data_IF_467685994976
#
_entry.id   IF_467685994976
#
_cell.length_a   1.000
_cell.length_b   1.000
_cell.length_c   1.000
_cell.angle_alpha   90.00
_cell.angle_beta   90.00
_cell.angle_gamma   90.00
#
_symmetry.space_group_name_H-M   'P 1'
#
loop_
_entity.id
_entity.type
_entity.pdbx_description
1 polymer ?
#
# COMPACT_ATOMS: atom_id res chain seq x y z
N UNK A 1 0.76 19.80 -7.22
CA UNK A 1 0.47 19.10 -6.02
C UNK A 1 0.14 17.76 -6.30
N UNK A 2 0.98 16.87 -5.14
CA UNK A 2 0.68 15.84 -5.28
C UNK A 2 -0.46 15.07 -4.72
N UNK A 3 -1.01 13.75 -5.19
CA UNK A 3 -2.04 13.19 -4.53
C UNK A 3 -1.61 11.64 -4.30
N UNK A 4 -2.43 10.96 -3.36
CA UNK A 4 -2.37 9.41 -3.27
C UNK A 4 -3.91 8.98 -3.45
N UNK A 5 -3.93 8.15 -4.67
CA UNK A 5 -5.30 7.81 -5.10
C UNK A 5 -5.33 6.26 -4.82
N UNK A 6 -7.06 5.95 -4.44
CA UNK A 6 -7.27 5.15 -3.96
C UNK A 6 -7.98 4.05 -5.38
N UNK A 7 -7.40 2.47 -5.89
CA UNK A 7 -8.23 2.06 -7.07
C UNK A 7 -8.99 1.29 -6.60
N UNK A 8 -10.26 1.00 -7.16
CA UNK A 8 -10.41 -0.34 -7.12
C UNK A 8 -9.39 -1.02 -8.25
N UNK A 9 -9.35 -2.40 -7.84
CA UNK A 9 -8.69 -3.07 -9.14
C UNK A 9 -9.88 -4.16 -9.30
N UNK A 10 -10.42 -4.66 -10.72
CA UNK A 10 -11.16 -5.56 -10.92
C UNK A 10 -10.83 -6.23 -11.92
N UNK A 11 -11.16 -7.67 -12.17
CA UNK A 11 -11.20 -8.42 -13.03
C UNK A 11 -11.16 -8.24 -13.96
N UNK A 12 -10.62 -8.56 -15.05
CA UNK A 12 -10.78 -8.16 -16.56
C UNK A 12 -11.02 -6.85 -17.16
N UNK A 13 -11.30 -5.80 -15.64
CA UNK A 13 -11.72 -4.47 -16.03
C UNK A 13 -10.29 -3.46 -15.67
N UNK A 14 -10.69 -2.33 -16.48
CA UNK A 14 -9.53 -1.18 -16.30
C UNK A 14 -9.62 -0.45 -14.89
N UNK A 15 -8.14 -0.29 -14.04
CA UNK A 15 -8.03 0.31 -12.88
C UNK A 15 -9.28 1.57 -12.69
N UNK A 16 -10.16 1.31 -11.22
CA UNK A 16 -10.88 2.65 -11.50
C UNK A 16 -10.40 3.37 -10.42
N UNK A 17 -10.71 5.05 -10.29
CA UNK A 17 -10.25 5.72 -9.14
C UNK A 17 -11.71 5.76 -7.88
N UNK A 18 -11.42 5.34 -6.79
CA UNK A 18 -12.51 5.44 -6.02
C UNK A 18 -12.34 6.68 -5.23
N UNK A 19 -10.98 7.42 -4.71
CA UNK A 19 -10.87 8.27 -3.63
C UNK A 19 -9.62 8.96 -4.43
N UNK A 20 -9.69 10.06 -4.18
CA UNK A 20 -8.13 10.79 -4.37
C UNK A 20 -7.49 11.30 -2.65
N UNK A 21 -6.76 11.59 -2.12
CA UNK A 21 -6.10 12.25 -1.02
C UNK A 21 -5.21 13.10 -1.51
N UNK A 22 -5.15 15.06 -1.31
CA UNK A 22 -4.37 15.40 -1.66
C UNK A 22 -3.61 15.64 -0.51
N UNK A 23 -2.02 15.82 -0.99
CA UNK A 23 -1.21 15.73 -0.43
C UNK A 23 -0.62 14.33 -0.18
N UNK A 24 0.36 13.69 -1.19
CA UNK A 24 0.91 12.37 -0.96
C UNK A 24 1.95 11.78 0.21
N UNK A 25 2.35 13.13 0.98
CA UNK A 25 3.02 13.13 1.87
C UNK A 25 2.17 12.65 2.85
N UNK A 26 1.19 12.70 2.94
CA UNK A 26 -0.06 11.81 4.08
C UNK A 26 -0.40 10.77 3.83
N UNK A 27 0.40 9.83 3.24
CA UNK A 27 0.48 8.55 2.74
C UNK A 27 1.38 7.96 3.37
N UNK A 28 2.47 7.28 2.80
CA UNK A 28 3.87 6.56 2.65
C UNK A 28 4.82 6.98 3.63
N UNK A 29 5.08 8.66 3.19
CA UNK A 29 6.23 9.31 3.88
C UNK A 29 5.36 9.56 5.58
N UNK A 30 4.31 9.45 5.88
CA UNK A 30 4.28 9.35 6.98
C UNK A 30 4.38 7.50 7.78
N UNK A 31 4.18 6.50 6.87
CA UNK A 31 4.69 5.28 7.31
C UNK A 31 5.99 5.55 7.72
N UNK A 32 6.77 5.72 6.77
CA UNK A 32 8.23 5.58 7.02
C UNK A 32 9.25 5.92 7.61
N UNK A 33 8.50 7.69 7.85
CA UNK A 33 9.05 8.42 8.91
C UNK A 33 8.99 7.62 10.37
N UNK A 34 7.58 7.17 10.57
CA UNK A 34 7.43 6.79 12.12
C UNK A 34 8.20 5.59 12.31
N UNK A 35 8.44 4.31 11.78
CA UNK A 35 9.02 3.33 11.33
C UNK A 35 10.65 3.42 11.41
N UNK A 36 10.94 4.63 10.45
CA UNK A 36 12.29 4.80 10.64
C UNK A 36 12.49 5.78 11.83
N UNK A 37 12.30 6.69 12.12
CA UNK A 37 12.59 7.22 13.82
C UNK A 37 12.13 5.38 14.66
N UNK A 38 11.31 4.53 14.78
CA UNK A 38 11.07 3.61 15.71
C UNK A 38 12.25 3.00 15.60
N UNK A 39 12.90 2.82 14.72
CA UNK A 39 13.90 0.91 14.75
C UNK A 39 15.13 1.62 14.35
N UNK A 40 15.43 2.95 13.24
CA UNK A 40 16.45 3.01 12.78
C UNK A 40 17.03 4.65 13.45
N UNK A 41 16.37 5.06 14.69
CA UNK A 41 17.28 6.22 15.20
C UNK A 41 17.25 7.45 14.28
N UNK A 42 15.86 7.78 13.33
CA UNK A 42 15.83 8.54 12.50
C UNK A 42 15.32 9.59 13.05
N UNK A 43 15.78 11.04 12.41
CA UNK A 43 14.86 12.28 12.51
C UNK A 43 13.90 12.65 11.64
N UNK A 44 13.15 13.48 11.81
CA UNK A 44 12.00 13.68 10.39
C UNK A 44 12.74 13.85 9.07
N UNK A 45 11.87 13.49 7.96
CA UNK A 45 12.46 13.50 7.02
C UNK A 45 13.54 12.43 6.68
N UNK A 46 14.19 12.09 7.31
CA UNK A 46 15.69 11.48 7.52
C UNK A 46 15.50 10.19 6.00
N UNK A 47 14.55 9.56 6.34
CA UNK A 47 14.07 8.40 5.73
C UNK A 47 14.12 8.70 4.02
N UNK A 48 14.20 9.90 3.40
CA UNK A 48 13.97 9.75 1.97
C UNK A 48 15.60 10.33 1.66
N UNK A 49 16.64 10.76 2.02
CA UNK A 49 17.66 11.27 2.18
C UNK A 49 19.01 10.73 2.52
N UNK A 50 18.97 9.71 3.62
CA UNK A 50 19.58 8.89 3.94
C UNK A 50 19.96 7.69 3.94
N UNK A 51 19.00 6.52 2.79
CA UNK A 51 19.22 5.61 2.48
C UNK A 51 18.48 4.33 3.31
N UNK A 52 17.57 5.12 4.52
CA UNK A 52 16.81 4.39 5.44
C UNK A 52 16.20 3.74 5.05
N UNK A 53 15.79 3.88 3.90
CA UNK A 53 14.31 3.32 3.23
C UNK A 53 14.71 1.43 2.24
N UNK A 54 16.22 1.37 2.38
CA UNK A 54 16.74 0.21 1.89
C UNK A 54 16.62 -0.51 3.05
N UNK A 55 17.02 0.12 4.41
CA UNK A 55 16.76 -0.50 5.46
C UNK A 55 15.55 -1.49 5.97
N UNK A 56 14.69 -0.64 5.69
CA UNK A 56 13.01 -1.11 6.52
C UNK A 56 12.18 -1.71 5.37
N UNK A 57 13.03 -1.61 4.03
CA UNK A 57 12.34 -2.16 2.75
C UNK A 57 12.05 -4.17 3.07
N UNK A 58 12.80 -4.38 3.86
CA UNK A 58 12.69 -5.76 3.97
C UNK A 58 11.83 -6.01 4.79
N UNK A 59 11.29 -5.08 6.24
CA UNK A 59 10.47 -5.15 7.33
C UNK A 59 9.15 -5.93 7.82
N UNK A 60 8.79 -5.52 6.39
CA UNK A 60 7.63 -6.23 6.12
C UNK A 60 7.38 -7.84 6.34
N UNK A 61 8.50 -8.19 5.97
CA UNK A 61 8.81 -10.12 6.12
C UNK A 61 9.21 -10.43 7.11
N UNK A 62 9.70 -9.38 8.23
CA UNK A 62 10.39 -9.81 9.58
C UNK A 62 9.29 -9.94 10.24
N UNK A 63 9.21 -11.36 11.18
CA UNK A 63 8.32 -11.75 12.03
C UNK A 63 8.55 -11.30 13.39
N UNK A 64 9.59 -10.80 13.75
CA UNK A 64 9.82 -10.22 15.06
C UNK A 64 9.57 -9.36 15.00
N UNK A 65 9.18 -8.46 14.16
CA UNK A 65 8.18 -6.98 14.37
C UNK A 65 6.62 -6.73 14.43
N UNK A 66 5.87 -6.10 14.66
CA UNK A 66 4.40 -6.19 15.15
C UNK A 66 3.77 -6.15 14.01
N UNK A 67 2.92 -7.26 13.43
CA UNK A 67 2.14 -7.58 12.64
C UNK A 67 1.62 -6.09 11.94
N UNK A 68 1.29 -5.76 12.74
CA UNK A 68 0.06 -4.64 12.14
C UNK A 68 1.01 -3.25 11.39
N UNK A 69 2.57 -3.39 12.23
CA UNK A 69 3.34 -2.21 11.29
C UNK A 69 3.71 -2.66 10.37
N UNK A 70 3.92 -3.91 10.19
CA UNK A 70 4.56 -4.66 8.93
C UNK A 70 3.37 -4.61 7.89
N UNK A 71 2.04 -4.94 7.82
CA UNK A 71 0.92 -4.69 6.94
C UNK A 71 0.99 -3.45 6.72
N UNK A 72 1.18 -2.22 7.18
CA UNK A 72 0.73 -1.12 7.16
C UNK A 72 1.78 -0.29 6.20
N UNK A 73 3.11 -1.10 6.38
CA UNK A 73 4.57 -0.56 5.33
C UNK A 73 4.11 -1.59 4.47
N UNK A 74 3.70 -2.56 4.03
CA UNK A 74 3.34 -3.29 3.15
C UNK A 74 2.48 -2.19 2.17
N UNK A 75 1.39 -1.71 2.97
CA UNK A 75 0.06 -1.32 2.09
C UNK A 75 1.30 -0.01 1.07
N UNK A 76 1.57 0.60 1.60
CA UNK A 76 2.89 1.71 1.22
C UNK A 76 3.58 0.93 -0.18
N UNK A 77 3.54 -0.29 -0.42
CA UNK A 77 4.37 -0.34 -1.25
C UNK A 77 3.94 -0.52 -2.78
N UNK A 78 4.44 0.18 -3.97
CA UNK A 78 4.27 -0.37 -5.30
C UNK A 78 3.41 -1.25 -5.80
N UNK A 79 2.43 -1.31 -6.17
CA UNK A 79 1.28 -2.78 -6.91
C UNK A 79 1.12 -3.63 -5.94
N UNK A 80 1.39 -3.02 -4.06
CA UNK A 80 0.93 -3.89 -3.14
C UNK A 80 -1.16 -3.29 -3.34
N UNK A 81 -1.54 -4.24 -3.11
CA UNK A 81 -2.99 -4.68 -3.18
C UNK A 81 -3.51 -5.67 -1.92
N UNK A 82 -4.99 -4.83 -1.69
CA UNK A 82 -5.69 -5.97 -0.50
C UNK A 82 -7.12 -6.26 -0.94
N UNK A 83 -7.18 -7.74 -0.91
CA UNK A 83 -8.36 -8.40 -1.37
C UNK A 83 -9.50 -8.08 -0.28
N UNK A 84 -10.61 -7.92 -0.56
CA UNK A 84 -11.71 -7.86 -0.18
C UNK A 84 -11.90 -8.27 1.54
N UNK A 85 -11.12 -9.48 1.32
CA UNK A 85 -11.52 -10.63 2.39
C UNK A 85 -10.80 -10.21 3.95
N UNK A 86 -9.73 -9.47 3.25
CA UNK A 86 -9.01 -8.85 4.24
C UNK A 86 -9.41 -7.50 5.06
N UNK A 87 -10.61 -7.09 4.31
CA UNK A 87 -10.56 -5.39 5.09
C UNK A 87 -10.21 -5.09 5.96
N UNK A 88 -11.30 -5.90 6.79
CA UNK A 88 -11.39 -5.72 8.07
C UNK A 88 -10.11 -5.88 9.02
N UNK A 89 -9.12 -6.77 8.47
CA UNK A 89 -8.04 -6.97 8.74
C UNK A 89 -7.07 -5.65 9.13
N UNK A 90 -7.47 -5.40 7.71
CA UNK A 90 -6.36 -3.92 6.94
C UNK A 90 -6.94 -2.85 8.11
N UNK A 91 -7.97 -2.53 8.22
CA UNK A 91 -9.02 -1.57 9.19
C UNK A 91 -7.99 -1.66 10.58
N UNK A 92 -8.31 -2.94 11.57
CA UNK A 92 -7.81 -2.92 12.18
C UNK A 92 -6.26 -2.75 12.30
N UNK A 93 -5.69 -3.25 11.27
CA UNK A 93 -3.92 -2.88 11.55
C UNK A 93 -3.18 -1.20 11.36
N UNK A 94 -4.34 -0.69 10.55
CA UNK A 94 -4.66 0.75 10.72
C UNK A 94 -4.33 1.35 12.01
N UNK A 95 -5.72 1.06 12.65
CA UNK A 95 -5.93 1.77 13.90
C UNK A 95 -5.23 1.52 14.88
N UNK A 96 -4.38 0.06 14.95
CA UNK A 96 -3.57 -0.20 15.62
C UNK A 96 -2.48 0.57 15.61
N UNK A 97 -1.91 1.22 14.08
CA UNK A 97 -0.92 1.62 13.81
C UNK A 97 -0.75 3.16 14.57
N UNK A 98 -2.26 3.42 13.78
CA UNK A 98 -2.50 5.22 14.84
C UNK A 98 -2.83 5.25 16.09
N UNK A 99 -3.11 4.28 16.66
CA UNK A 99 -2.71 4.17 18.60
C UNK A 99 -1.35 4.48 19.20
N UNK A 100 -0.26 3.88 18.18
CA UNK A 100 0.93 3.56 18.55
C UNK A 100 1.63 4.88 17.99
N UNK A 101 1.40 5.72 16.88
CA UNK A 101 1.97 6.53 16.21
C UNK A 101 0.81 7.83 15.54
N UNK A 102 0.65 8.13 17.22
CA UNK A 102 -0.54 9.19 16.67
C UNK A 102 -0.09 10.47 15.70
N UNK A 103 -0.91 10.59 14.93
CA UNK A 103 -0.56 11.83 13.69
C UNK A 103 -0.51 13.31 14.05
N UNK A 104 0.72 13.90 13.88
CA UNK A 104 1.28 15.14 14.33
C UNK A 104 -0.23 16.05 13.99
N UNK A 105 -1.52 16.96 14.41
CA UNK A 105 -2.11 17.71 13.82
C UNK A 105 -1.60 18.69 12.59
N UNK A 106 -0.84 18.88 12.58
CA UNK A 106 -0.35 20.04 11.59
C UNK A 106 0.28 19.46 10.37
N UNK A 107 0.58 17.95 10.25
CA UNK A 107 0.51 17.71 8.97
C UNK A 107 -0.57 16.63 8.21
N UNK A 108 -0.31 16.58 7.17
CA UNK A 108 -1.50 15.40 6.06
C UNK A 108 -1.26 14.15 6.56
N UNK A 109 -2.55 13.62 7.02
CA UNK A 109 -2.36 11.89 7.27
C UNK A 109 -4.20 11.43 6.52
N UNK A 110 -3.78 10.39 5.81
CA UNK A 110 -5.26 9.67 5.03
C UNK A 110 -5.29 8.50 5.83
N UNK A 111 -4.74 8.13 7.03
CA UNK A 111 -4.64 6.65 7.21
C UNK A 111 -5.76 6.63 8.38
N UNK A 112 -6.79 7.22 8.62
CA UNK A 112 -7.90 7.53 9.49
C UNK A 112 -9.08 6.85 8.51
N UNK A 113 -8.92 7.91 7.81
CA UNK A 113 -9.72 7.84 6.07
C UNK A 113 -9.61 6.43 5.60
N UNK A 114 -8.44 5.83 5.26
CA UNK A 114 -8.33 4.83 4.59
C UNK A 114 -9.04 3.61 5.56
N UNK A 115 -8.84 3.93 6.98
CA UNK A 115 -9.74 2.65 7.58
C UNK A 115 -10.64 2.65 7.82
N UNK A 116 -11.29 4.34 7.96
CA UNK A 116 -13.26 4.15 7.46
C UNK A 116 -13.41 3.62 6.16
N UNK A 117 -12.81 3.91 5.16
CA UNK A 117 -12.66 2.80 3.94
C UNK A 117 -12.57 1.78 3.96
N UNK A 118 -12.17 0.60 4.50
CA UNK A 118 -11.99 -0.72 4.51
C UNK A 118 -13.35 -1.52 5.56
N UNK A 119 -13.43 -0.29 7.04
CA UNK A 119 -14.44 -0.39 7.73
C UNK A 119 -15.94 -0.54 7.00
N UNK A 120 -16.15 0.51 6.46
CA UNK A 120 -17.53 0.80 5.18
C UNK A 120 -17.67 -1.02 4.58
N UNK A 121 -16.67 -1.39 4.76
CA UNK A 121 -16.98 -3.00 3.92
C UNK A 121 -16.87 -2.66 2.12
N UNK A 122 -16.59 -1.66 1.89
CA UNK A 122 -16.38 -2.01 0.33
C UNK A 122 -16.57 -2.90 -0.67
N UNK A 123 -17.66 -3.02 -1.73
CA UNK A 123 -18.33 -4.38 -2.34
C UNK A 123 -17.07 -4.28 -3.66
N UNK A 124 -15.73 -3.80 -3.42
CA UNK A 124 -14.68 -3.64 -4.47
C UNK A 124 -13.58 -5.18 -3.92
N UNK A 125 -13.86 -6.07 -4.87
CA UNK A 125 -12.79 -7.36 -4.94
C UNK A 125 -11.54 -7.05 -4.19
N UNK A 126 -11.05 -6.18 -4.80
CA UNK A 126 -9.80 -5.71 -4.37
C UNK A 126 -9.24 -3.84 -4.34
N UNK A 127 -8.50 -4.00 -3.53
CA UNK A 127 -7.86 -2.55 -3.81
C UNK A 127 -6.54 -2.18 -3.55
N UNK A 128 -5.98 -0.95 -4.31
CA UNK A 128 -4.47 -0.44 -4.55
C UNK A 128 -4.07 1.04 -4.39
N UNK A 129 -3.25 1.38 -3.96
CA UNK A 129 -2.98 2.76 -4.05
C UNK A 129 -1.77 3.17 -4.94
N UNK A 130 -2.33 4.25 -5.67
CA UNK A 130 -1.05 5.49 -5.98
C UNK A 130 -0.74 6.26 -5.17
N UNK A 131 0.69 5.62 -5.08
CA UNK A 131 1.11 6.76 -3.91
C UNK A 131 1.45 8.66 -4.11
N UNK A 132 1.83 8.92 -5.15
CA UNK A 132 1.72 9.70 -5.89
C UNK A 132 1.30 10.14 -7.06
N UNK A 133 0.49 11.27 -7.40
CA UNK A 133 0.21 11.33 -9.09
C UNK A 133 1.53 11.56 -9.93
N UNK A 134 2.08 11.90 -9.10
CA UNK A 134 3.79 12.34 -10.38
C UNK A 134 4.16 11.18 -10.75
N UNK A 135 4.11 9.87 -9.98
CA UNK A 135 4.19 9.07 -10.76
C UNK A 135 2.99 8.26 -11.58
N UNK A 136 3.36 7.64 -12.65
CA UNK A 136 2.38 6.96 -13.78
C UNK A 136 1.83 5.89 -12.94
N UNK A 137 0.38 5.53 -13.65
CA UNK A 137 -0.41 4.63 -12.51
C UNK A 137 0.26 2.93 -12.82
N UNK A 138 1.02 2.98 -11.69
CA UNK A 138 1.41 1.43 -12.11
C UNK A 138 0.78 0.04 -11.77
N UNK A 139 -0.68 0.37 -12.04
CA UNK A 139 -1.40 -0.75 -12.39
C UNK A 139 -1.49 -0.78 -13.43
N UNK A 140 -1.65 0.45 -14.31
CA UNK A 140 -1.97 -0.14 -15.96
C UNK A 140 -0.45 -0.84 -16.72
N UNK A 141 -0.68 -1.74 -17.08
CA UNK A 141 -0.16 -2.55 -18.64
C UNK A 141 0.87 -1.29 -19.41
N UNK A 142 0.02 -0.43 -19.59
CA UNK A 142 0.45 1.46 -20.38
C UNK A 142 2.03 2.00 -20.06
N UNK A 143 2.08 1.61 -18.45
CA UNK A 143 3.65 2.00 -18.01
C UNK A 143 4.79 1.65 -18.63
N UNK A 144 4.63 0.53 -19.40
CA UNK A 144 5.87 -0.25 -19.82
C UNK A 144 5.77 -0.31 -21.77
N UNK A 145 5.21 1.01 -22.09
CA UNK A 145 4.92 0.98 -23.73
C UNK A 145 6.76 1.64 -24.47
N UNK A 146 7.77 1.10 -23.88
CA UNK A 146 8.86 0.55 -24.40
C UNK A 146 9.23 -0.97 -24.64
N UNK A 147 8.67 -1.83 -24.06
CA UNK A 147 9.17 -3.34 -24.20
C UNK A 147 8.35 -3.95 -25.41
N UNK A 148 8.96 -3.91 -26.58
CA UNK A 148 8.27 -4.31 -27.74
C UNK A 148 7.46 -5.92 -27.81
N UNK A 149 8.01 -6.82 -26.54
CA UNK A 149 7.66 -7.94 -26.84
C UNK A 149 5.72 -8.39 -26.32
N UNK A 150 5.10 -7.49 -25.64
CA UNK A 150 4.43 -7.67 -25.02
C UNK A 150 3.16 -7.32 -25.60
N UNK A 151 2.67 -8.25 -26.22
CA UNK A 151 0.75 -8.38 -27.18
C UNK A 151 0.10 -9.10 -26.66
N UNK A 152 -0.69 -8.80 -26.41
CA UNK A 152 -2.52 -9.25 -26.25
C UNK A 152 -2.69 -10.34 -26.04
N UNK A 153 -3.22 -11.05 -25.24
CA UNK A 153 -3.91 -12.40 -25.77
C UNK A 153 -5.49 -12.45 -24.90
N UNK A 154 -6.79 -12.49 -25.77
CA UNK A 154 -7.89 -12.22 -24.57
C UNK A 154 -8.01 -14.13 -24.04
N UNK A 155 -8.98 -13.73 -23.11
CA UNK A 155 -9.31 -14.62 -22.14
C UNK A 155 -9.04 -14.52 -20.69
N UNK A 156 -10.03 -15.12 -19.81
CA UNK A 156 -9.17 -15.93 -18.58
C UNK A 156 -10.04 -15.22 -17.19
N UNK A 157 -10.00 -16.38 -16.33
CA UNK A 157 -11.23 -16.08 -15.25
C UNK A 157 -10.44 -15.64 -13.68
N UNK A 158 -10.88 -15.05 -13.20
CA UNK A 158 -9.91 -14.99 -11.82
C UNK A 158 -8.99 -13.35 -11.33
N UNK A 159 -9.18 -12.83 -10.45
CA UNK A 159 -8.55 -11.49 -10.14
C UNK A 159 -6.90 -11.72 -9.67
N UNK A 160 -6.77 -12.90 -9.27
CA UNK A 160 -5.76 -13.57 -9.07
C UNK A 160 -4.54 -13.66 -10.48
N UNK A 161 -5.21 -13.34 -11.79
CA UNK A 161 -4.53 -13.58 -13.26
C UNK A 161 -4.12 -12.03 -13.26
N UNK A 162 -5.36 -10.93 -12.84
CA UNK A 162 -4.48 -10.01 -13.48
C UNK A 162 -3.38 -9.56 -12.46
N UNK A 163 -3.48 -10.17 -11.19
CA UNK A 163 -2.23 -9.46 -10.02
C UNK A 163 -0.81 -10.59 -10.66
N UNK A 164 -0.64 -11.54 -11.10
CA UNK A 164 0.20 -12.34 -11.57
C UNK A 164 0.77 -11.23 -12.69
N UNK A 165 -0.11 -11.08 -13.79
CA UNK A 165 0.49 -10.83 -14.89
C UNK A 165 0.82 -9.47 -14.58
N UNK A 166 0.57 -8.59 -13.76
CA UNK A 166 1.18 -7.03 -13.49
C UNK A 166 2.39 -6.72 -12.62
N UNK A 167 3.15 -7.95 -11.52
CA UNK A 167 3.81 -7.89 -10.91
C UNK A 167 3.08 -7.43 -9.17
N UNK A 168 1.65 -7.86 -9.33
CA UNK A 168 1.00 -7.37 -8.30
C UNK A 168 1.63 -7.89 -6.76
N UNK A 169 1.38 -7.05 -5.39
CA UNK A 169 1.81 -8.00 -4.65
C UNK A 169 0.73 -7.86 -3.73
N UNK A 170 -0.22 -9.22 -3.30
CA UNK A 170 -1.45 -9.13 -1.76
C UNK A 170 -0.32 -8.82 -0.82
N UNK A 171 -0.69 -8.45 0.28
CA UNK A 171 -0.09 -7.48 1.58
C UNK A 171 -0.03 -8.57 2.24
N UNK A 172 -1.61 -9.25 2.68
CA UNK A 172 -1.59 -10.46 3.23
C UNK A 172 -0.87 -11.82 3.06
N UNK A 173 -0.91 -12.22 2.10
CA UNK A 173 -0.40 -13.74 1.35
C UNK A 173 1.15 -13.13 1.63
N UNK A 174 1.69 -12.10 1.45
CA UNK A 174 3.08 -11.84 1.70
C UNK A 174 3.65 -11.61 3.22
N UNK A 175 3.08 -11.07 4.08
CA UNK A 175 3.50 -10.95 5.19
C UNK A 175 3.01 -11.90 5.91
N UNK A 176 4.52 -12.33 6.44
CA UNK A 176 4.24 -13.73 7.43
C UNK A 176 3.42 -13.62 8.23
N UNK A 177 2.32 -13.99 8.79
CA UNK A 177 1.95 -14.33 10.72
C UNK A 177 3.27 -14.65 11.54
N UNK A 178 3.69 -14.57 12.45
CA UNK A 178 4.59 -14.65 13.14
C UNK A 178 3.70 -16.41 14.13
N UNK A 179 4.30 -17.30 13.85
CA UNK A 179 3.58 -18.63 14.01
C UNK A 179 3.49 -18.48 15.85
N UNK A 180 2.22 -18.35 16.03
CA UNK A 180 1.71 -18.97 17.38
C UNK A 180 2.50 -19.83 18.19
N UNK A 181 3.61 -19.52 19.35
CA UNK A 181 4.12 -20.29 19.98
C UNK A 181 3.25 -20.38 21.79
#
# INVERSE_FOLDING_TARGET
MSTTILLALEVGSSCRELKSFKNASGFADYVWTELCKSYLGASDKDYIYNGLTEKLWPYFKDTQKPYFERIVLAITYDRAFICKDDYSEAARCIRQFLSKYPPNPSHSNHWADIADFFESKPKHESVGFIQSSVVGNLFRHDTYLHDPEFRYSPGYNSGLEFVEKNNCFNVFSNTPIASEE
#
